data_IF_459542851142
#
_entry.id   IF_459542851142
#
_cell.length_a   1.000
_cell.length_b   1.000
_cell.length_c   1.000
_cell.angle_alpha   90.00
_cell.angle_beta   90.00
_cell.angle_gamma   90.00
#
_symmetry.space_group_name_H-M   'P 1'
#
loop_
_entity.id
_entity.type
_entity.pdbx_description
1 polymer ?
#
# COMPACT_ATOMS: atom_id res chain seq x y z
N UNK A 1 -20.61 4.24 26.79
CA UNK A 1 -20.78 2.79 26.17
C UNK A 1 -20.03 2.60 25.05
N UNK A 2 -18.68 2.31 25.01
CA UNK A 2 -18.21 1.75 23.72
C UNK A 2 -17.77 0.36 23.67
N UNK A 3 -18.69 -0.07 22.85
CA UNK A 3 -19.07 -1.79 22.67
C UNK A 3 -17.49 -2.34 21.96
N UNK A 4 -17.27 -3.10 22.56
CA UNK A 4 -16.19 -3.91 22.01
C UNK A 4 -15.89 -4.35 20.98
N UNK A 5 -15.00 -3.33 20.40
CA UNK A 5 -14.97 -3.51 18.70
C UNK A 5 -13.44 -4.22 18.84
N UNK A 6 -13.45 -5.31 17.98
CA UNK A 6 -12.32 -5.90 18.01
C UNK A 6 -10.85 -5.04 16.86
N UNK A 7 -11.36 -4.07 16.15
CA UNK A 7 -10.21 -3.50 15.34
C UNK A 7 -10.69 -2.43 16.13
N UNK A 8 -9.25 -1.47 16.32
CA UNK A 8 -9.18 -0.31 16.49
C UNK A 8 -8.13 0.57 15.71
N UNK A 9 -8.43 1.57 15.23
CA UNK A 9 -7.91 2.62 14.41
C UNK A 9 -6.96 3.12 14.99
N UNK A 10 -5.04 3.03 14.64
CA UNK A 10 -3.79 2.95 15.68
C UNK A 10 -3.80 4.63 14.67
N UNK A 11 -4.01 4.35 13.49
CA UNK A 11 -3.67 5.91 12.27
C UNK A 11 -4.10 5.57 11.03
N UNK A 12 -4.15 6.81 10.44
CA UNK A 12 -4.61 6.64 8.90
C UNK A 12 -3.45 7.04 8.24
N UNK A 13 -3.33 6.34 6.92
CA UNK A 13 -2.00 6.81 6.05
C UNK A 13 -2.41 8.12 5.07
N UNK A 14 -1.48 8.59 4.91
CA UNK A 14 -1.79 9.58 3.35
C UNK A 14 -2.57 8.63 2.35
N UNK A 15 -3.81 9.36 1.86
CA UNK A 15 -4.30 9.05 0.99
C UNK A 15 -4.05 9.53 -0.41
N UNK A 16 -4.78 8.80 -1.68
CA UNK A 16 -4.21 9.48 -2.76
C UNK A 16 -2.79 9.54 -3.89
N UNK A 17 -2.21 8.38 -3.01
CA UNK A 17 -0.76 8.24 -3.63
C UNK A 17 -0.59 7.24 -4.82
N UNK A 18 0.02 7.96 -6.02
CA UNK A 18 -0.34 7.40 -7.25
C UNK A 18 1.49 7.66 -7.67
N UNK A 19 2.18 6.46 -8.41
CA UNK A 19 3.48 6.83 -9.32
C UNK A 19 3.22 6.88 -10.48
N UNK A 20 3.92 7.49 -11.30
CA UNK A 20 3.82 7.98 -12.98
C UNK A 20 3.95 6.69 -13.70
N UNK A 21 3.22 6.19 -13.93
CA UNK A 21 2.80 4.71 -14.89
C UNK A 21 1.74 3.44 -14.14
N UNK A 22 1.87 4.09 -12.66
CA UNK A 22 1.18 2.67 -12.35
C UNK A 22 -0.02 2.60 -12.51
N UNK A 23 -0.68 1.12 -12.98
CA UNK A 23 -1.41 0.83 -13.13
C UNK A 23 -3.14 0.88 -11.88
N UNK A 24 -1.85 1.30 -10.90
CA UNK A 24 -2.59 0.86 -9.34
C UNK A 24 -2.81 2.68 -8.93
N UNK A 25 -3.80 3.14 -7.35
CA UNK A 25 -3.24 3.90 -7.20
C UNK A 25 -4.15 3.99 -5.29
N UNK A 26 -2.82 4.24 -4.74
CA UNK A 26 -3.28 4.05 -3.28
C UNK A 26 -4.14 4.66 -2.58
N UNK A 27 -5.60 4.38 -2.56
CA UNK A 27 -6.59 5.45 -2.15
C UNK A 27 -6.79 5.90 -0.89
N UNK A 28 -6.66 5.22 -0.05
CA UNK A 28 -6.35 5.36 1.49
C UNK A 28 -5.89 4.12 2.16
N UNK A 29 -5.39 4.61 3.20
CA UNK A 29 -4.82 3.05 4.48
C UNK A 29 -5.55 3.39 5.79
N UNK A 30 -5.36 2.31 6.55
CA UNK A 30 -4.95 2.57 8.00
C UNK A 30 -4.20 1.68 8.41
N UNK A 31 -3.31 1.53 9.80
CA UNK A 31 -3.14 0.94 10.84
C UNK A 31 -4.02 0.87 11.70
N UNK A 32 -4.46 -0.57 12.00
CA UNK A 32 -5.85 -1.17 12.80
C UNK A 32 -4.70 -2.30 14.15
N UNK A 33 -5.28 -1.97 15.65
CA UNK A 33 -4.75 -2.95 16.42
C UNK A 33 -6.36 -3.44 16.78
N UNK A 34 -5.36 -5.30 16.47
CA UNK A 34 -7.16 -6.22 17.14
C UNK A 34 -7.00 -6.42 18.85
N UNK A 35 -7.72 -5.71 19.35
CA UNK A 35 -8.07 -5.93 20.39
C UNK A 35 -7.99 -6.85 21.08
N UNK A 36 -7.95 -8.23 20.48
CA UNK A 36 -8.58 -9.84 20.90
C UNK A 36 -7.13 -9.81 20.80
N UNK A 37 -6.71 -10.46 19.96
CA UNK A 37 -4.95 -10.98 19.53
C UNK A 37 -4.60 -9.70 19.91
N UNK A 38 -4.31 -8.79 19.99
CA UNK A 38 -3.07 -7.75 19.77
C UNK A 38 -2.31 -7.03 18.87
N UNK A 39 -2.72 -8.00 17.64
CA UNK A 39 -1.80 -7.86 16.45
C UNK A 39 -1.90 -6.60 15.67
N UNK A 40 -1.31 -6.35 15.02
CA UNK A 40 -0.73 -4.99 14.34
C UNK A 40 -1.40 -5.54 12.65
N UNK A 41 -2.47 -4.92 12.45
CA UNK A 41 -2.72 -4.75 10.92
C UNK A 41 -2.95 -3.62 9.87
N UNK A 42 -2.04 -3.79 9.41
CA UNK A 42 -2.17 -2.56 7.85
C UNK A 42 -3.63 -3.00 6.97
N UNK A 43 -4.27 -2.11 7.00
CA UNK A 43 -5.76 -1.98 5.85
C UNK A 43 -5.50 -1.01 4.58
N UNK A 44 -5.35 -1.54 3.23
CA UNK A 44 -5.08 -0.79 2.50
C UNK A 44 -6.16 -0.82 1.28
N UNK A 45 -6.24 0.05 0.79
CA UNK A 45 -7.32 0.41 -0.28
C UNK A 45 -7.00 1.07 -1.60
N UNK A 46 -6.51 0.45 -2.67
CA UNK A 46 -6.61 0.86 -4.09
C UNK A 46 -7.67 1.08 -4.77
N UNK A 47 -7.30 2.20 -5.75
CA UNK A 47 -8.26 2.59 -7.11
C UNK A 47 -7.44 2.01 -8.43
N UNK A 48 -8.07 1.09 -9.41
CA UNK A 48 -7.35 0.42 -10.44
C UNK A 48 -7.48 1.74 -11.35
N UNK A 49 -6.46 2.07 -12.00
CA UNK A 49 -6.41 2.97 -13.04
C UNK A 49 -6.04 2.41 -14.77
N UNK A 50 -5.91 1.30 -14.76
CA UNK A 50 -5.73 0.80 -15.75
C UNK A 50 -7.17 0.31 -16.58
N UNK A 51 -7.80 0.20 -17.92
CA UNK A 51 -8.19 0.08 -18.52
C UNK A 51 -8.68 -1.31 -18.68
N UNK A 52 -7.71 -2.51 -18.17
CA UNK A 52 -7.78 -3.89 -18.33
C UNK A 52 -8.15 -4.07 -16.48
N UNK A 53 -9.07 -5.03 -16.36
CA UNK A 53 -9.25 -5.14 -14.58
C UNK A 53 -8.41 -6.39 -14.41
N UNK A 54 -7.82 -5.82 -13.17
CA UNK A 54 -7.17 -6.61 -12.52
C UNK A 54 -7.21 -7.98 -11.85
N UNK A 55 -6.82 -9.31 -11.78
CA UNK A 55 -6.54 -10.60 -11.36
C UNK A 55 -6.15 -10.47 -9.95
N UNK A 56 -4.87 -9.83 -10.35
CA UNK A 56 -3.48 -10.03 -9.22
C UNK A 56 -2.91 -8.68 -8.92
N UNK A 57 -2.45 -8.58 -7.28
CA UNK A 57 -1.32 -7.32 -7.14
C UNK A 57 -0.31 -8.02 -6.09
N UNK A 58 0.69 -8.08 -6.80
CA UNK A 58 1.44 -8.27 -5.69
C UNK A 58 2.54 -7.14 -5.33
N UNK A 59 2.65 -6.65 -3.97
CA UNK A 59 2.83 -5.65 -3.27
C UNK A 59 4.42 -6.02 -2.27
N UNK A 60 5.23 -5.01 -1.84
CA UNK A 60 6.07 -5.29 -1.10
C UNK A 60 5.66 -4.04 -0.52
N UNK A 61 5.69 -4.47 1.01
CA UNK A 61 5.37 -3.26 2.24
C UNK A 61 6.38 -3.14 2.99
N UNK A 62 7.05 -2.38 2.93
CA UNK A 62 8.72 -1.60 3.84
C UNK A 62 7.99 -0.74 5.17
N UNK A 63 7.84 -1.58 6.49
CA UNK A 63 7.42 -0.83 7.63
C UNK A 63 8.55 -0.10 8.27
N UNK A 64 8.76 0.95 8.15
CA UNK A 64 9.58 2.17 8.96
C UNK A 64 9.27 2.80 9.98
N UNK A 65 10.57 3.04 10.98
CA UNK A 65 10.27 3.37 12.45
C UNK A 65 10.20 5.09 12.58
N UNK A 66 10.22 5.36 13.16
CA UNK A 66 9.78 7.13 13.42
C UNK A 66 11.24 7.69 12.70
N UNK A 67 12.30 7.07 12.57
CA UNK A 67 13.36 7.57 11.78
C UNK A 67 13.57 7.47 10.38
N UNK A 68 12.63 6.96 10.30
CA UNK A 68 12.43 6.31 8.42
C UNK A 68 13.43 5.02 8.57
N UNK A 69 13.76 4.18 9.08
CA UNK A 69 14.37 2.82 9.29
C UNK A 69 13.66 1.95 8.70
N UNK A 70 13.85 1.27 7.71
CA UNK A 70 12.98 0.00 7.33
C UNK A 70 13.61 -1.38 8.59
N UNK A 71 12.46 -1.81 9.21
CA UNK A 71 12.11 -2.35 10.26
C UNK A 71 11.50 -3.92 10.65
N UNK A 72 10.76 -4.00 9.04
CA UNK A 72 10.26 -5.02 8.65
C UNK A 72 9.69 -4.75 7.10
N UNK A 73 9.95 -6.05 6.38
CA UNK A 73 9.15 -5.56 4.92
C UNK A 73 8.05 -7.14 4.52
N UNK A 74 7.18 -6.82 4.30
CA UNK A 74 6.06 -7.67 3.85
C UNK A 74 5.96 -7.48 2.58
N UNK A 75 6.25 -9.20 1.92
CA UNK A 75 5.45 -9.74 0.66
C UNK A 75 3.91 -9.98 0.50
N UNK A 76 2.72 -9.28 0.04
CA UNK A 76 1.56 -9.65 0.18
C UNK A 76 0.86 -9.82 -1.16
N UNK A 77 0.16 -10.35 -1.87
CA UNK A 77 -0.72 -10.83 -3.11
C UNK A 77 -2.07 -10.75 -2.85
N UNK A 78 -2.56 -9.88 -3.61
CA UNK A 78 -4.13 -9.47 -3.48
C UNK A 78 -4.48 -10.49 -4.91
N UNK A 79 -4.82 -11.77 -4.34
CA UNK A 79 -5.31 -12.40 -5.58
C UNK A 79 -7.32 -12.09 -5.86
N UNK A 80 -7.50 -13.21 -6.69
CA UNK A 80 -9.33 -13.56 -7.31
C UNK A 80 -9.66 -12.14 -6.70
N UNK A 81 -8.91 -10.97 -7.43
CA UNK A 81 -9.35 -9.27 -7.67
C UNK A 81 -10.13 -9.50 -9.18
N UNK A 82 -11.51 -8.74 -8.83
CA UNK A 82 -11.55 -7.95 -10.30
C UNK A 82 -12.22 -6.95 -10.34
N UNK A 83 -11.31 -5.86 -10.63
CA UNK A 83 -11.55 -4.42 -10.28
C UNK A 83 -10.82 -4.05 -11.93
N UNK A 84 -12.03 -3.46 -12.05
CA UNK A 84 -11.95 -2.83 -13.54
C UNK A 84 -11.57 -0.83 -13.22
N UNK A 85 -11.25 -0.27 -14.21
CA UNK A 85 -11.27 1.33 -14.51
C UNK A 85 -11.99 1.88 -13.09
N UNK A 86 -11.32 2.32 -12.33
CA UNK A 86 -11.94 3.15 -11.08
C UNK A 86 -12.36 2.74 -10.31
N UNK A 87 -12.14 1.35 -10.03
CA UNK A 87 -13.13 0.33 -8.93
C UNK A 87 -12.29 0.27 -7.80
N UNK A 88 -12.27 -0.35 -6.39
CA UNK A 88 -11.83 -0.39 -4.96
C UNK A 88 -11.32 -1.76 -5.03
N UNK A 89 -9.96 -1.95 -4.85
CA UNK A 89 -9.78 -2.96 -4.27
C UNK A 89 -9.25 -3.01 -2.93
N UNK A 90 -8.73 -4.33 -2.31
CA UNK A 90 -7.49 -4.71 -1.00
C UNK A 90 -8.28 -4.08 0.12
N UNK A 91 -9.30 -3.71 0.24
CA UNK A 91 -10.28 -3.08 2.01
C UNK A 91 -10.82 -4.96 2.41
N UNK A 92 -10.36 -5.26 1.96
CA UNK A 92 -11.11 -6.73 3.07
C UNK A 92 -9.87 -7.17 3.41
N UNK A 93 -8.90 -7.05 2.91
CA UNK A 93 -7.04 -8.06 2.73
C UNK A 93 -6.83 -7.46 4.18
N UNK A 94 -6.40 -8.09 5.30
CA UNK A 94 -6.00 -7.69 6.82
C UNK A 94 -4.24 -7.78 6.25
N UNK A 95 -3.46 -7.44 6.35
CA UNK A 95 -2.16 -7.52 6.33
C UNK A 95 -1.65 -7.32 7.51
N UNK A 96 -1.23 -8.28 8.48
CA UNK A 96 -0.56 -8.66 9.54
C UNK A 96 0.72 -7.95 9.25
N UNK A 97 1.43 -7.27 10.17
CA UNK A 97 2.82 -6.99 10.90
C UNK A 97 3.54 -7.04 12.13
N UNK A 98 4.28 -7.46 12.37
CA UNK A 98 4.72 -8.27 13.74
C UNK A 98 5.63 -6.84 14.61
N UNK A 99 5.80 -5.86 14.31
CA UNK A 99 6.96 -4.74 14.64
C UNK A 99 5.99 -3.78 14.98
N UNK A 100 5.71 -3.51 16.42
CA UNK A 100 4.81 -2.59 17.07
C UNK A 100 5.37 -1.06 16.73
N UNK A 101 6.72 -0.67 16.47
CA UNK A 101 7.69 0.47 16.28
C UNK A 101 7.43 1.26 15.28
N UNK A 102 6.73 0.14 14.05
CA UNK A 102 6.79 0.69 12.74
C UNK A 102 5.46 1.41 12.80
N UNK A 103 6.05 3.27 12.64
CA UNK A 103 4.92 4.46 12.23
C UNK A 103 4.89 4.46 11.08
N UNK A 104 5.22 4.46 9.79
CA UNK A 104 5.45 4.81 8.09
C UNK A 104 5.43 3.30 7.61
N UNK A 105 4.80 3.45 6.36
CA UNK A 105 5.02 2.36 5.32
C UNK A 105 5.05 3.04 3.72
N UNK A 106 6.08 2.33 3.09
CA UNK A 106 6.55 2.45 1.92
C UNK A 106 5.69 1.01 0.78
N UNK A 107 4.78 1.58 -0.22
CA UNK A 107 4.06 0.78 -0.51
C UNK A 107 5.27 0.14 -1.96
N UNK A 108 5.40 -1.21 -1.94
CA UNK A 108 6.01 -1.06 -3.62
C UNK A 108 5.21 -2.02 -4.35
N UNK A 109 4.43 -1.56 -5.33
CA UNK A 109 3.82 -2.60 -6.20
C UNK A 109 4.29 -3.19 -6.81
N UNK A 110 5.29 -4.32 -7.12
CA UNK A 110 6.12 -5.23 -8.01
C UNK A 110 5.48 -5.87 -8.84
N UNK A 111 4.23 -6.49 -9.19
CA UNK A 111 3.58 -6.82 -10.27
C UNK A 111 1.97 -6.77 -10.31
N UNK A 112 1.17 -6.46 -11.43
CA UNK A 112 -0.31 -6.65 -11.81
C UNK A 112 0.16 -7.51 -12.78
N UNK A 113 -1.63 -8.64 -12.28
CA UNK A 113 -1.53 -9.29 -13.15
C UNK A 113 -2.72 -9.02 -14.10
N UNK A 114 -3.59 -8.80 -15.16
CA UNK A 114 -4.85 -8.56 -15.69
C UNK A 114 -5.53 -9.91 -15.85
N UNK A 115 -6.79 -9.96 -16.42
CA UNK A 115 -7.67 -10.75 -16.30
C UNK A 115 -7.46 -11.91 -17.93
N UNK A 116 -6.75 -11.09 -18.37
CA UNK A 116 -6.58 -11.36 -19.63
C UNK A 116 -4.98 -11.92 -19.81
N UNK A 117 -4.29 -12.53 -18.65
CA UNK A 117 -3.12 -13.22 -18.53
C UNK A 117 -1.92 -12.05 -18.94
N UNK A 118 -1.88 -10.72 -19.19
CA UNK A 118 -0.84 -9.92 -19.43
C UNK A 118 -0.71 -9.33 -18.15
N UNK A 119 0.69 -8.76 -17.73
CA UNK A 119 1.47 -8.38 -17.02
C UNK A 119 2.13 -7.20 -16.68
N UNK A 120 2.15 -6.60 -15.72
CA UNK A 120 2.68 -5.03 -15.83
C UNK A 120 3.81 -5.18 -14.85
N UNK A 121 5.09 -5.66 -15.26
CA UNK A 121 6.57 -5.71 -14.00
C UNK A 121 7.46 -4.81 -14.51
N UNK A 122 6.46 -4.13 -13.43
CA UNK A 122 7.94 -2.48 -12.41
C UNK A 122 7.55 -2.21 -11.39
N UNK A 123 8.65 -1.36 -10.99
CA UNK A 123 8.44 -0.90 -9.37
C UNK A 123 7.73 0.42 -8.96
N UNK A 124 6.53 0.22 -8.46
CA UNK A 124 5.52 1.52 -8.07
C UNK A 124 5.75 1.97 -6.73
N UNK A 125 6.30 2.70 -6.26
CA UNK A 125 6.92 2.75 -4.82
C UNK A 125 5.60 3.99 -4.71
N UNK A 126 4.91 3.76 -3.60
CA UNK A 126 3.36 4.72 -3.13
C UNK A 126 4.12 5.22 -1.61
N UNK A 127 4.64 6.13 -1.21
CA UNK A 127 4.82 6.76 0.25
C UNK A 127 3.69 6.73 0.93
N UNK A 128 2.98 5.97 1.55
CA UNK A 128 2.04 5.77 2.64
C UNK A 128 2.55 7.02 4.16
N UNK A 129 3.49 7.53 3.96
CA UNK A 129 3.72 8.49 4.97
C UNK A 129 2.30 9.40 5.49
N UNK A 130 1.86 8.81 6.76
CA UNK A 130 0.75 9.69 7.10
C UNK A 130 0.85 11.06 7.78
N UNK A 131 0.67 12.03 7.10
CA UNK A 131 0.78 13.39 7.18
C UNK A 131 1.75 14.23 8.41
N UNK A 132 2.91 13.76 7.61
CA UNK A 132 3.88 14.36 7.73
C UNK A 132 4.94 14.98 6.86
N UNK A 133 4.50 16.26 7.02
CA UNK A 133 5.29 17.04 5.74
C UNK A 133 6.98 17.18 6.14
N UNK A 134 7.35 16.10 5.65
CA UNK A 134 8.98 16.07 5.04
C UNK A 134 8.86 16.47 3.26
N UNK A 135 9.20 17.67 2.80
CA UNK A 135 9.70 18.05 1.68
C UNK A 135 10.98 17.29 1.37
N UNK A 136 10.95 16.24 0.69
CA UNK A 136 12.55 16.09 -0.48
C UNK A 136 11.86 14.98 -1.17
N UNK A 137 11.71 15.67 -2.56
CA UNK A 137 11.30 14.71 -3.79
C UNK A 137 13.06 14.96 -4.02
N UNK A 138 13.82 13.92 -4.34
CA UNK A 138 15.03 13.40 -5.19
C UNK A 138 14.54 13.13 -6.65
N UNK A 139 14.14 13.89 -7.55
CA UNK A 139 13.76 13.53 -8.76
C UNK A 139 15.78 13.30 -9.74
N UNK A 140 16.29 12.10 -9.44
CA UNK A 140 17.29 11.92 -9.98
C UNK A 140 16.78 11.89 -11.80
N UNK A 141 16.89 12.61 -12.14
CA UNK A 141 16.97 12.97 -13.62
C UNK A 141 18.58 12.57 -14.31
N UNK A 142 18.46 11.24 -14.64
CA UNK A 142 19.45 10.66 -15.06
C UNK A 142 19.11 10.60 -16.49
N UNK A 143 20.08 11.36 -17.34
CA UNK A 143 20.09 11.44 -19.44
C UNK A 143 19.55 11.91 -20.00
N UNK A 144 19.88 13.15 -20.36
CA UNK A 144 20.27 13.73 -21.92
C UNK A 144 21.94 13.69 -22.08
N UNK A 145 22.02 13.13 -22.94
CA UNK A 145 23.20 12.99 -23.75
C UNK A 145 22.92 14.23 -25.13
N UNK A 146 23.35 14.77 -25.62
CA UNK A 146 24.19 15.59 -26.93
C UNK A 146 24.67 16.31 -27.01
#
# INVERSE_FOLDING_TARGET
>A
MDGNRRYKTVKYLQEKQWSAGSPVMLNKGAVLKDTVTGNHILQLQFICLAEKEIREAVVEIACLDFLGKCIETLDYTYTDLKAGRNELFGDRAPVFFSNAKARNFEINIKEITFQDGTRSRAEYKLSAAGSFCFASFNISVSGISM
#
